data_IF_903326604298
#
_entry.id   IF_903326604298
#
_cell.length_a   1.000
_cell.length_b   1.000
_cell.length_c   1.000
_cell.angle_alpha   90.00
_cell.angle_beta   90.00
_cell.angle_gamma   90.00
#
_symmetry.space_group_name_H-M   'P 1'
#
loop_
_entity.id
_entity.type
_entity.pdbx_description
1 polymer ?
#
# COMPACT_ATOMS: atom_id res chain seq x y z
N UNK A 1 10.95 1.07 -9.95
CA UNK A 1 10.17 1.59 -8.86
C UNK A 1 10.33 2.97 -8.78
N UNK A 2 9.13 3.90 -9.39
CA UNK A 2 9.26 5.22 -9.57
C UNK A 2 9.16 5.86 -8.62
N UNK A 3 9.93 7.37 -8.07
CA UNK A 3 10.41 7.92 -6.85
C UNK A 3 8.26 8.07 -6.47
N UNK A 4 7.51 8.31 -7.33
CA UNK A 4 6.05 8.85 -7.17
C UNK A 4 5.49 7.45 -6.58
N UNK A 5 5.76 6.42 -7.25
CA UNK A 5 5.00 5.37 -6.40
C UNK A 5 5.40 4.72 -4.79
N UNK A 6 6.99 5.05 -4.32
CA UNK A 6 6.66 4.91 -3.08
C UNK A 6 6.46 6.35 -2.14
N UNK A 7 6.33 7.49 -3.01
CA UNK A 7 5.25 8.48 -2.04
C UNK A 7 4.03 8.08 -1.72
N UNK A 8 3.23 7.41 -3.11
CA UNK A 8 2.18 6.74 -3.00
C UNK A 8 1.86 5.57 -2.26
N UNK A 9 2.81 4.70 -2.02
CA UNK A 9 2.69 3.35 -0.89
C UNK A 9 2.71 4.37 0.38
N UNK A 10 4.01 5.22 0.42
CA UNK A 10 3.65 6.11 1.84
C UNK A 10 2.51 6.59 1.97
N UNK A 11 1.54 7.36 1.72
CA UNK A 11 1.07 8.37 1.61
C UNK A 11 -0.45 7.32 2.28
N UNK A 12 -0.56 6.37 1.71
CA UNK A 12 -1.41 5.23 1.79
C UNK A 12 -1.24 4.30 2.87
N UNK A 13 0.06 4.10 3.28
CA UNK A 13 0.21 3.59 4.64
C UNK A 13 0.53 4.27 5.73
N UNK A 14 0.31 6.07 5.66
CA UNK A 14 0.08 6.74 7.24
C UNK A 14 -1.33 6.79 6.71
N UNK A 15 -2.50 6.67 5.76
CA UNK A 15 -3.77 6.48 5.72
C UNK A 15 -4.15 5.13 6.96
N UNK A 16 -4.03 4.31 6.32
CA UNK A 16 -3.86 2.78 7.01
C UNK A 16 -4.30 3.07 8.45
N UNK A 17 -3.19 3.34 8.68
CA UNK A 17 -2.27 3.92 10.70
C UNK A 17 -3.64 5.14 11.20
N UNK A 18 -4.54 5.65 10.23
CA UNK A 18 -5.12 6.29 10.87
C UNK A 18 -6.22 5.67 11.84
N UNK A 19 -6.74 4.93 11.17
CA UNK A 19 -8.23 4.42 11.16
C UNK A 19 -8.00 2.71 12.52
N UNK A 20 -6.24 2.15 12.56
CA UNK A 20 -5.85 1.07 13.06
C UNK A 20 -6.32 0.76 14.21
N UNK A 21 -7.43 -0.21 14.29
CA UNK A 21 -7.87 -1.18 15.88
C UNK A 21 -7.01 -2.16 15.99
N UNK A 22 -7.15 -2.65 17.03
CA UNK A 22 -6.00 -3.60 17.36
C UNK A 22 -7.32 -4.79 16.76
N UNK A 23 -5.72 -5.70 16.19
CA UNK A 23 -6.01 -6.90 14.94
C UNK A 23 -6.38 -6.33 13.08
N UNK A 24 -6.10 -5.49 12.97
CA UNK A 24 -6.16 -5.08 11.67
C UNK A 24 -5.32 -4.91 10.78
N UNK A 25 -3.92 -5.14 11.91
CA UNK A 25 -2.34 -4.89 11.02
C UNK A 25 -2.50 -6.11 9.51
N UNK A 26 -3.10 -6.74 9.87
CA UNK A 26 -2.29 -7.96 9.05
C UNK A 26 -3.32 -7.67 7.55
N UNK A 27 -4.88 -7.23 7.79
CA UNK A 27 -5.90 -6.53 6.94
C UNK A 27 -5.04 -5.54 6.30
N UNK A 28 -4.37 -4.23 6.87
CA UNK A 28 -3.68 -3.28 6.12
C UNK A 28 -2.32 -3.56 5.73
N UNK A 29 -1.79 -4.93 5.85
CA UNK A 29 -1.06 -5.47 5.06
C UNK A 29 -1.29 -6.04 3.37
N UNK A 30 -2.37 -6.81 3.70
CA UNK A 30 -2.91 -7.56 2.12
C UNK A 30 -3.09 -6.39 2.10
N UNK A 31 -3.89 -5.15 1.90
CA UNK A 31 -4.04 -4.09 1.32
C UNK A 31 -3.15 -3.55 0.56
N UNK A 32 -1.88 -3.45 1.40
CA UNK A 32 -0.85 -2.78 1.06
C UNK A 32 0.12 -3.75 -0.27
N UNK A 33 0.32 -4.81 -0.02
CA UNK A 33 0.59 -5.58 -1.22
C UNK A 33 -0.25 -6.00 -2.56
N UNK A 34 -1.67 -6.23 -2.43
CA UNK A 34 -2.05 -5.82 -3.32
C UNK A 34 -2.08 -4.04 -4.19
N UNK A 35 -1.93 -3.80 -3.45
CA UNK A 35 -1.48 -2.44 -4.03
C UNK A 35 -0.17 -2.31 -4.75
N UNK A 36 0.95 -2.92 -4.27
CA UNK A 36 2.41 -2.64 -4.75
C UNK A 36 2.03 -4.07 -6.19
N UNK A 37 1.29 -4.75 -5.60
CA UNK A 37 1.23 -5.88 -6.99
C UNK A 37 0.48 -5.32 -8.04
N UNK A 38 -0.64 -4.50 -8.43
CA UNK A 38 -1.18 -3.88 -9.26
C UNK A 38 -0.32 -2.79 -9.92
N UNK A 39 0.24 -2.41 -9.25
CA UNK A 39 1.20 -1.29 -10.03
C UNK A 39 2.56 -1.88 -10.56
N UNK A 40 2.86 -2.66 -9.99
CA UNK A 40 3.86 -3.89 -10.71
C UNK A 40 3.17 -4.39 -11.67
N UNK A 41 1.77 -5.28 -11.75
CA UNK A 41 1.39 -5.24 -13.26
C UNK A 41 1.39 -3.88 -14.05
N UNK A 42 0.95 -3.09 -13.95
CA UNK A 42 0.77 -1.97 -14.82
C UNK A 42 1.80 -1.02 -15.25
N UNK A 43 3.47 -1.73 -14.70
CA UNK A 43 4.60 -1.02 -15.45
C UNK A 43 5.03 -2.29 -16.08
N UNK A 44 4.60 -3.16 -15.96
CA UNK A 44 4.74 -4.62 -17.08
C UNK A 44 3.93 -4.63 -18.04
N UNK A 45 2.79 -4.21 -18.35
CA UNK A 45 1.75 -4.35 -19.37
C UNK A 45 1.88 -2.52 -20.74
#
# INVERSE_FOLDING_TARGET
MNHDVIESIRDRWQKLRLCRHRGTVLVDYRILRNFVRIYQTRETA
#
